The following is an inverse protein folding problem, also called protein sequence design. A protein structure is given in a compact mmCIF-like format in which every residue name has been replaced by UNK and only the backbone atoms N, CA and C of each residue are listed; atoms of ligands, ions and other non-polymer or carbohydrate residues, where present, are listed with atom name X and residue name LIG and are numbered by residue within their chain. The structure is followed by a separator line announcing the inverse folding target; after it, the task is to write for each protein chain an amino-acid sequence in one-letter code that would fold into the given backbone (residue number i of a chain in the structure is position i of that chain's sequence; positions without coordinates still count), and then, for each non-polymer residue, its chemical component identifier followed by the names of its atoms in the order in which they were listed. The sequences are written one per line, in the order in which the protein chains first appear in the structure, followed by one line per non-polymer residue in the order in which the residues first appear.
data_IF_011983732479
#
_entry.id   IF_011983732479
#
_cell.length_a   1.000
_cell.length_b   1.000
_cell.length_c   1.000
_cell.angle_alpha   90.00
_cell.angle_beta   90.00
_cell.angle_gamma   90.00
#
_symmetry.space_group_name_H-M   'P 1'
#
loop_
_entity.id
_entity.type
_entity.pdbx_description
1 polymer ?
#
# COMPACT_ATOMS: atom_id res chain seq x y z
N UNK A 1 42.72 26.44 0.01
CA UNK A 1 42.03 24.20 -0.32
C UNK A 1 42.39 23.43 1.14
N UNK A 2 42.47 23.35 2.28
CA UNK A 2 42.12 23.36 3.20
C UNK A 2 40.63 23.48 3.83
N UNK A 3 40.47 24.45 4.03
CA UNK A 3 38.94 24.40 4.47
C UNK A 3 37.79 23.81 3.91
N UNK A 4 38.10 23.34 1.81
CA UNK A 4 37.04 22.85 1.29
C UNK A 4 36.98 21.20 1.52
N UNK A 5 38.54 20.67 1.83
CA UNK A 5 38.28 19.38 1.95
C UNK A 5 37.94 18.85 3.14
N UNK A 6 37.81 19.24 4.47
CA UNK A 6 36.97 19.08 5.54
C UNK A 6 35.56 19.29 5.72
N UNK A 7 34.94 20.21 4.85
CA UNK A 7 33.29 20.22 4.93
C UNK A 7 33.24 18.98 3.61
N UNK A 8 33.78 18.38 2.85
CA UNK A 8 33.27 17.41 2.07
C UNK A 8 33.57 16.02 2.99
N UNK A 9 34.24 16.37 3.89
CA UNK A 9 34.59 15.01 5.03
C UNK A 9 33.45 14.97 5.67
N UNK A 10 32.94 16.17 6.50
CA UNK A 10 32.21 16.16 7.78
C UNK A 10 30.58 15.91 6.97
N UNK A 11 30.23 16.21 5.90
CA UNK A 11 28.66 15.83 4.86
C UNK A 11 28.90 14.37 4.31
N UNK A 12 30.51 13.49 3.93
CA UNK A 12 30.05 12.15 3.44
C UNK A 12 29.78 11.58 4.97
N UNK A 13 30.31 11.50 5.99
CA UNK A 13 29.81 11.05 7.56
C UNK A 13 28.15 11.13 7.63
N UNK A 14 28.19 12.52 7.87
CA UNK A 14 26.22 13.00 8.15
C UNK A 14 25.37 12.12 7.00
N UNK A 15 25.99 11.68 5.64
CA UNK A 15 25.02 10.81 5.01
C UNK A 15 25.42 9.28 5.22
N UNK A 16 26.49 8.64 5.77
CA UNK A 16 26.86 7.49 5.74
C UNK A 16 26.03 7.29 6.91
N UNK A 17 25.97 8.43 8.41
CA UNK A 17 24.91 7.70 9.22
C UNK A 17 23.98 7.99 9.38
N UNK A 18 22.91 8.47 8.33
CA UNK A 18 22.05 8.70 7.84
C UNK A 18 21.54 7.07 7.16
N UNK A 19 21.89 6.80 6.62
CA UNK A 19 21.67 5.58 5.58
C UNK A 19 22.16 4.41 6.75
N UNK A 20 22.89 4.28 7.64
CA UNK A 20 22.91 3.39 8.77
C UNK A 20 21.25 3.22 9.82
N UNK A 21 20.96 4.32 9.70
CA UNK A 21 19.79 4.79 10.70
C UNK A 21 18.71 4.35 9.62
N UNK A 22 18.40 4.58 8.87
CA UNK A 22 17.34 3.76 7.83
C UNK A 22 17.14 3.17 7.32
N UNK A 23 18.69 1.74 7.24
CA UNK A 23 18.83 0.90 7.33
C UNK A 23 18.21 0.04 8.67
N UNK A 24 18.75 0.70 9.90
CA UNK A 24 18.12 -0.21 10.54
C UNK A 24 16.71 -0.23 11.15
N UNK A 25 16.20 1.07 10.68
CA UNK A 25 14.79 1.20 10.67
C UNK A 25 13.95 0.39 9.33
N UNK A 26 14.18 -0.36 8.72
CA UNK A 26 13.50 -0.91 7.51
C UNK A 26 13.91 -2.17 7.52
N UNK A 27 15.15 -2.47 8.16
CA UNK A 27 15.86 -3.78 8.03
C UNK A 27 15.81 -4.73 9.38
N UNK A 28 15.12 -3.84 10.01
CA UNK A 28 15.00 -5.45 11.29
C UNK A 28 14.31 -6.64 11.11
N UNK A 29 15.29 -7.75 10.92
CA UNK A 29 14.37 -9.16 11.12
C UNK A 29 14.30 -9.30 12.76
N UNK A 30 13.05 -9.77 12.64
CA UNK A 30 12.05 -9.86 14.07
C UNK A 30 13.27 -11.08 14.38
N UNK A 31 14.57 -10.99 15.49
CA UNK A 31 14.92 -12.30 16.31
C UNK A 31 14.05 -12.65 17.02
N UNK A 32 13.20 -14.43 17.02
CA UNK A 32 12.74 -15.12 18.14
C UNK A 32 13.28 -15.38 19.33
N UNK A 33 12.45 -14.66 20.37
CA UNK A 33 13.42 -15.37 21.47
C UNK A 33 12.51 -15.70 22.07
N UNK A 34 12.53 -17.12 22.43
CA UNK A 34 11.86 -18.38 23.48
C UNK A 34 11.52 -17.83 24.43
N UNK A 35 10.47 -17.61 25.47
CA UNK A 35 10.29 -18.33 26.95
C UNK A 35 9.45 -18.47 27.15
N UNK A 36 8.38 -19.10 27.24
CA UNK A 36 7.40 -20.18 28.42
C UNK A 36 6.28 -19.31 29.10
N UNK A 37 5.16 -19.68 29.19
CA UNK A 37 3.92 -20.35 29.47
C UNK A 37 3.68 -19.90 31.27
N UNK A 38 2.37 -20.07 31.92
CA UNK A 38 0.75 -19.57 31.13
C UNK A 38 0.61 -18.92 32.03
N UNK A 39 -0.85 -18.14 31.49
CA UNK A 39 -1.93 -18.35 32.34
C UNK A 39 -3.45 -17.79 31.13
N UNK A 40 -4.54 -18.43 31.53
CA UNK A 40 -5.88 -18.35 30.91
C UNK A 40 -7.09 -17.52 31.09
N UNK A 41 -8.02 -16.95 30.28
CA UNK A 41 -8.04 -16.81 29.46
C UNK A 41 -9.19 -15.87 29.13
N UNK A 42 -9.17 -14.58 28.25
CA UNK A 42 -9.93 -13.50 27.83
C UNK A 42 -10.28 -13.55 26.46
N UNK A 43 -11.18 -14.30 25.63
CA UNK A 43 -11.78 -13.69 24.97
C UNK A 43 -11.47 -12.93 23.92
N UNK A 44 -10.53 -13.34 23.03
CA UNK A 44 -9.87 -12.81 21.94
C UNK A 44 -10.76 -13.24 20.53
N UNK A 45 -11.58 -12.50 20.02
CA UNK A 45 -12.65 -13.01 18.77
C UNK A 45 -11.38 -12.75 17.70
N UNK A 46 -11.07 -14.37 17.79
CA UNK A 46 -10.10 -14.25 16.70
C UNK A 46 -10.76 -13.68 14.94
N UNK A 47 -10.59 -12.38 14.47
CA UNK A 47 -10.91 -12.10 13.21
C UNK A 47 -9.57 -13.24 12.66
N UNK A 48 -10.85 -14.38 11.96
CA UNK A 48 -9.73 -15.25 11.19
C UNK A 48 -9.46 -14.23 10.01
N UNK A 49 -8.04 -14.66 10.20
CA UNK A 49 -7.43 -13.75 9.02
C UNK A 49 -7.58 -14.76 7.45
N UNK A 50 -8.53 -14.62 7.06
CA UNK A 50 -8.53 -15.58 5.89
C UNK A 50 -7.32 -15.19 5.28
N UNK A 51 -6.48 -16.31 5.47
CA UNK A 51 -5.59 -16.60 3.97
C UNK A 51 -5.71 -16.92 2.73
N UNK A 52 -6.65 -15.88 1.85
CA UNK A 52 -6.75 -15.64 0.66
C UNK A 52 -5.51 -15.96 0.40
N UNK A 53 -4.56 -17.21 0.10
CA UNK A 53 -3.84 -17.00 -0.80
C UNK A 53 -4.07 -17.03 -2.33
N UNK A 54 -4.22 -15.61 -3.05
CA UNK A 54 -3.60 -14.90 -4.10
C UNK A 54 -2.71 -15.70 -4.75
N UNK A 55 -2.72 -16.15 -6.21
CA UNK A 55 -1.79 -16.35 -7.25
C UNK A 55 -1.12 -15.91 -7.57
N UNK A 56 0.69 -15.66 -7.43
CA UNK A 56 1.37 -14.69 -7.95
C UNK A 56 1.41 -14.40 -9.06
N UNK A 57 1.78 -13.01 -9.52
CA UNK A 57 1.48 -12.32 -10.81
C UNK A 57 0.84 -10.67 -10.73
N UNK A 58 0.78 -10.39 -11.95
CA UNK A 58 0.27 -8.79 -11.92
C UNK A 58 -1.35 -8.84 -12.85
N UNK A 59 -1.91 -8.39 -12.05
CA UNK A 59 -3.81 -8.28 -12.73
C UNK A 59 -4.06 -7.08 -12.88
N UNK A 60 -5.33 -6.91 -13.79
CA UNK A 60 -5.65 -5.46 -14.04
C UNK A 60 -7.17 -5.71 -14.52
N UNK A 61 -7.44 -5.39 -13.34
CA UNK A 61 -8.85 -5.03 -13.24
C UNK A 61 -9.67 -4.08 -14.14
N UNK A 62 -10.70 -4.38 -14.36
CA UNK A 62 -11.29 -3.75 -15.42
C UNK A 62 -11.64 -2.59 -15.08
N UNK A 63 -12.22 -1.33 -16.65
CA UNK A 63 -12.38 -0.24 -16.71
C UNK A 63 -13.96 0.19 -16.08
N UNK A 64 -13.95 0.69 -14.59
CA UNK A 64 -15.24 0.88 -14.03
C UNK A 64 -15.61 2.00 -13.77
N UNK A 65 -16.51 2.13 -14.69
CA UNK A 65 -17.17 3.95 -15.05
C UNK A 65 -17.98 4.30 -13.40
N UNK A 66 -17.83 5.52 -13.20
CA UNK A 66 -17.97 6.35 -12.03
C UNK A 66 -18.51 7.58 -12.83
N UNK A 67 -19.66 8.75 -11.74
CA UNK A 67 -20.05 9.42 -12.18
C UNK A 67 -18.98 10.61 -13.20
N UNK A 68 -17.70 10.81 -12.75
CA UNK A 68 -16.42 11.80 -13.41
C UNK A 68 -15.86 11.07 -14.48
N UNK A 69 -15.98 9.98 -14.50
CA UNK A 69 -15.17 8.79 -15.65
C UNK A 69 -15.27 7.69 -15.13
N UNK A 70 -13.45 6.80 -15.53
CA UNK A 70 -13.38 5.98 -15.89
C UNK A 70 -11.95 5.50 -14.85
N UNK A 71 -12.34 4.72 -13.89
CA UNK A 71 -10.91 4.12 -12.87
C UNK A 71 -10.24 2.86 -14.17
N UNK A 72 -9.28 2.74 -13.43
CA UNK A 72 -8.51 1.20 -13.87
C UNK A 72 -7.67 1.27 -12.78
N UNK A 73 -7.40 0.23 -12.03
CA UNK A 73 -6.69 -0.63 -10.57
C UNK A 73 -6.25 -1.98 -11.36
N UNK A 74 -4.53 -1.55 -11.23
CA UNK A 74 -3.69 -2.66 -11.29
C UNK A 74 -3.15 -3.42 -10.05
N UNK A 75 -3.21 -4.52 -9.72
CA UNK A 75 -2.72 -5.13 -8.68
C UNK A 75 -1.19 -5.93 -9.25
N UNK A 76 -0.34 -6.11 -8.09
CA UNK A 76 1.04 -7.25 -8.44
C UNK A 76 0.69 -7.66 -6.86
N UNK A 77 0.93 -9.03 -6.93
CA UNK A 77 0.44 -10.21 -6.20
C UNK A 77 1.68 -11.12 -6.22
N UNK A 78 2.38 -11.44 -4.58
CA UNK A 78 3.52 -11.51 -4.93
C UNK A 78 3.98 -12.74 -3.38
N UNK A 79 3.72 -13.78 -3.34
CA UNK A 79 3.95 -15.05 -2.20
C UNK A 79 2.47 -14.81 -1.70
N UNK A 80 1.41 -14.85 -2.42
CA UNK A 80 0.18 -15.17 -2.27
C UNK A 80 -0.63 -13.69 -1.67
N UNK A 81 0.11 -12.49 -1.46
CA UNK A 81 -0.35 -11.63 -1.06
C UNK A 81 -0.27 -10.33 -1.96
N UNK A 82 -0.96 -9.28 -1.81
CA UNK A 82 -1.17 -7.95 -3.01
C UNK A 82 0.27 -7.30 -1.82
N UNK A 83 1.03 -6.99 -2.62
CA UNK A 83 2.39 -5.97 -2.64
C UNK A 83 2.13 -4.97 -3.32
N UNK A 84 1.56 -4.82 -4.15
CA UNK A 84 0.96 -3.55 -4.31
C UNK A 84 -0.18 -3.34 -5.10
N UNK A 85 -0.98 -2.34 -5.02
CA UNK A 85 -1.85 -1.45 -5.73
C UNK A 85 -1.65 -0.67 -6.67
N UNK A 86 -1.81 -0.12 -8.10
CA UNK A 86 -1.28 0.73 -8.42
C UNK A 86 -2.81 1.39 -9.24
N UNK A 87 -3.44 2.83 -9.59
CA UNK A 87 -4.11 3.21 -10.43
C UNK A 87 -3.05 3.79 -11.93
N UNK A 88 -3.85 3.01 -12.82
CA UNK A 88 -3.20 3.11 -14.09
C UNK A 88 -4.13 4.01 -15.01
N UNK A 89 -5.48 4.00 -14.81
CA UNK A 89 -6.50 5.39 -15.33
C UNK A 89 -7.10 5.35 -14.41
N UNK A 90 -7.16 6.82 -14.45
CA UNK A 90 -8.48 7.85 -13.60
C UNK A 90 -8.65 8.81 -14.46
N UNK A 91 -9.70 9.38 -14.55
CA UNK A 91 -9.98 10.99 -15.05
C UNK A 91 -9.16 12.23 -14.75
N UNK A 92 -8.91 12.99 -15.17
CA UNK A 92 -8.19 14.54 -15.14
C UNK A 92 -8.74 15.42 -15.92
N UNK A 93 -10.02 15.22 -16.54
CA UNK A 93 -10.33 16.33 -17.49
C UNK A 93 -10.68 17.76 -16.41
N UNK A 94 -11.28 17.38 -15.70
CA UNK A 94 -11.44 18.53 -14.71
C UNK A 94 -10.73 19.11 -13.36
N UNK A 95 -10.01 20.66 -12.82
CA UNK A 95 -9.10 20.86 -11.91
C UNK A 95 -9.62 19.84 -10.63
N UNK A 96 -10.70 20.05 -10.09
CA UNK A 96 -11.16 19.47 -9.31
C UNK A 96 -11.26 18.16 -8.77
N UNK A 97 -11.33 17.25 -9.89
CA UNK A 97 -11.66 15.32 -9.93
C UNK A 97 -9.99 15.23 -9.99
N UNK A 98 -9.19 15.92 -10.91
CA UNK A 98 -7.54 15.86 -10.71
C UNK A 98 -7.61 16.08 -9.04
N UNK A 99 -7.50 17.31 -8.36
CA UNK A 99 -7.37 17.13 -6.82
C UNK A 99 -7.35 16.24 -6.38
N UNK A 100 -8.74 15.54 -6.24
CA UNK A 100 -9.58 14.81 -5.65
C UNK A 100 -9.14 13.55 -6.09
N UNK A 101 -8.80 12.90 -7.17
CA UNK A 101 -7.93 11.89 -7.23
C UNK A 101 -6.71 11.63 -6.70
N UNK A 102 -5.57 12.60 -7.20
CA UNK A 102 -4.31 12.73 -6.46
C UNK A 102 -4.48 12.92 -4.87
N UNK A 103 -5.12 13.15 -4.35
CA UNK A 103 -5.58 13.01 -2.77
C UNK A 103 -5.78 11.92 -2.63
N UNK A 104 -6.63 11.27 -3.00
CA UNK A 104 -7.26 10.08 -2.61
C UNK A 104 -6.66 8.67 -2.79
N UNK A 105 -6.41 8.70 -4.01
CA UNK A 105 -6.07 7.10 -4.74
C UNK A 105 -4.58 7.29 -4.48
N UNK A 106 -3.76 7.49 -3.91
CA UNK A 106 -2.59 7.12 -2.85
C UNK A 106 -3.01 6.63 -1.47
N UNK A 107 -4.19 7.08 -0.78
CA UNK A 107 -4.37 6.48 0.34
C UNK A 107 -5.40 5.68 -0.17
N UNK A 108 -6.15 5.00 -0.92
CA UNK A 108 -6.36 3.80 -1.01
C UNK A 108 -5.84 2.80 -1.71
N UNK A 109 -4.80 2.92 -2.46
CA UNK A 109 -4.01 2.03 -2.83
C UNK A 109 -3.43 1.40 -1.58
N UNK A 110 -2.91 1.92 -0.84
CA UNK A 110 -2.03 1.82 0.51
C UNK A 110 -3.30 0.71 1.63
N UNK A 111 -4.18 1.86 1.30
CA UNK A 111 -5.41 0.91 2.37
C UNK A 111 -6.21 -1.10 1.90
N UNK A 112 -6.21 -0.71 0.41
CA UNK A 112 -6.45 -1.72 -0.25
C UNK A 112 -5.01 -2.57 -0.26
N UNK A 113 -4.24 -2.61 -0.18
CA UNK A 113 -2.20 -3.50 -0.26
C UNK A 113 -2.94 -4.02 1.69
N UNK A 114 -3.15 -2.95 2.61
CA UNK A 114 -3.33 -3.16 3.92
C UNK A 114 -4.50 -4.03 4.20
N UNK A 115 -5.32 -3.84 3.57
CA UNK A 115 -6.44 -5.10 3.62
C UNK A 115 -6.22 -6.37 3.18
N UNK A 116 -5.65 -6.46 2.33
CA UNK A 116 -5.33 -7.57 1.21
C UNK A 116 -7.05 -8.15 0.56
N UNK A 117 -8.38 -7.03 0.48
CA UNK A 117 -8.50 -6.75 -0.30
C UNK A 117 -9.59 -5.68 -1.13
N UNK A 118 -10.83 -5.78 -1.57
CA UNK A 118 -11.24 -4.80 -1.94
C UNK A 118 -12.22 -4.48 -1.00
N UNK A 119 -12.31 -4.17 0.00
CA UNK A 119 -13.31 -3.85 0.73
C UNK A 119 -12.11 -2.84 1.76
N UNK A 120 -12.47 -1.19 2.00
CA UNK A 120 -11.88 -1.02 2.98
C UNK A 120 -12.55 0.57 3.01
N UNK A 121 -12.22 1.38 3.85
CA UNK A 121 -12.96 2.45 4.14
C UNK A 121 -12.67 3.62 3.14
N UNK A 122 -13.84 4.62 2.69
CA UNK A 122 -13.94 5.52 2.04
C UNK A 122 -13.09 6.58 2.23
N UNK A 123 -12.85 7.93 1.79
CA UNK A 123 -12.07 9.31 2.56
C UNK A 123 -13.51 10.24 1.83
N UNK A 124 -14.05 10.80 3.39
CA UNK A 124 -14.87 11.96 3.49
C UNK A 124 -14.90 12.96 2.01
N UNK A 125 -15.45 12.96 1.32
CA UNK A 125 -15.33 14.11 -0.17
C UNK A 125 -14.58 13.39 -1.72
N UNK A 126 -14.50 11.84 -1.27
CA UNK A 126 -13.51 11.05 -2.35
C UNK A 126 -14.61 9.65 -2.63
N UNK A 127 -15.90 9.61 -2.38
CA UNK A 127 -16.86 8.49 -2.60
C UNK A 127 -17.06 7.94 -3.33
N UNK A 128 -17.07 8.75 -4.50
CA UNK A 128 -17.69 8.60 -6.11
C UNK A 128 -15.99 8.14 -6.75
N UNK A 129 -14.85 8.32 -6.45
CA UNK A 129 -13.55 7.88 -6.65
C UNK A 129 -13.18 6.45 -6.06
N UNK A 130 -13.76 6.27 -4.77
CA UNK A 130 -14.00 5.09 -3.98
C UNK A 130 -14.34 3.88 -4.70
N UNK A 131 -15.87 4.06 -5.06
CA UNK A 131 -16.77 3.46 -5.57
C UNK A 131 -16.13 2.80 -7.05
N UNK A 132 -15.43 3.88 -8.04
CA UNK A 132 -14.67 3.27 -8.87
C UNK A 132 -13.71 2.81 -8.75
N UNK A 133 -12.82 3.46 -7.82
CA UNK A 133 -11.72 2.28 -7.39
C UNK A 133 -11.99 1.12 -6.80
N UNK A 134 -12.91 0.99 -6.27
CA UNK A 134 -12.94 -0.66 -5.46
C UNK A 134 -13.65 -1.54 -6.59
N UNK A 135 -14.83 -1.03 -7.26
CA UNK A 135 -14.99 -2.01 -8.43
C UNK A 135 -14.20 -2.76 -9.29
N UNK A 136 -13.21 -1.68 -10.05
CA UNK A 136 -11.96 -2.22 -10.41
C UNK A 136 -10.90 -2.74 -9.60
N UNK A 137 -10.75 -2.44 -8.47
CA UNK A 137 -9.61 -3.89 -7.61
C UNK A 137 -10.26 -5.14 -7.45
N UNK A 138 -11.86 -5.00 -7.35
CA UNK A 138 -12.25 -6.37 -6.62
C UNK A 138 -12.32 -7.46 -8.13
N UNK A 139 -12.55 -6.67 -9.05
CA UNK A 139 -12.15 -7.19 -10.42
C UNK A 139 -10.68 -7.99 -10.99
N UNK A 140 -9.85 -7.19 -10.05
CA UNK A 140 -8.22 -7.50 -10.16
C UNK A 140 -7.95 -8.64 -9.24
N UNK A 141 -8.53 -7.97 -8.05
CA UNK A 141 -8.50 -9.87 -7.05
C UNK A 141 -9.44 -10.83 -7.55
N UNK A 142 -10.27 -10.89 -7.98
CA UNK A 142 -10.90 -11.92 -8.71
C UNK A 142 -10.63 -12.51 -9.82
N UNK A 143 -9.19 -12.11 -10.51
CA UNK A 143 -8.88 -12.81 -11.70
C UNK A 143 -7.40 -13.46 -10.54
N UNK A 144 -6.93 -12.73 -9.23
CA UNK A 144 -5.99 -13.68 -8.73
C UNK A 144 -6.17 -14.74 -7.63
N UNK A 145 -7.69 -15.32 -7.74
CA UNK A 145 -7.70 -16.19 -6.58
C UNK A 145 -8.84 -16.76 -7.07
#
# INVERSE_FOLDING_TARGET
MKKIITLSITTIALLAMFLDVFFLFFYTPAKTTTSATPTTPASARTVAATTSTYKDGTYLGTDASYEYGTIQVQITVANGKITQVKTVKYPTDSHRTAAINAQALPVYEKAAVSAQAAHFSNISGATETWHGFQASLKQAISQAG
#
